data_IF_414707849443
#
_entry.id   IF_414707849443
#
_cell.length_a   1.000
_cell.length_b   1.000
_cell.length_c   1.000
_cell.angle_alpha   90.00
_cell.angle_beta   90.00
_cell.angle_gamma   90.00
#
_symmetry.space_group_name_H-M   'P 1'
#
loop_
_entity.id
_entity.type
_entity.pdbx_description
1 polymer ?
#
# COMPACT_ATOMS: atom_id res chain seq x y z
N UNK A 1 -3.90 16.84 -23.68
CA UNK A 1 -3.93 17.13 -24.76
C UNK A 1 -2.69 16.65 -25.66
N UNK A 2 -2.28 16.14 -26.32
CA UNK A 2 -1.29 15.16 -27.41
C UNK A 2 -1.77 14.19 -28.06
N UNK A 3 -3.05 13.51 -28.82
CA UNK A 3 -2.82 12.11 -28.90
C UNK A 3 -3.70 12.13 -30.11
N UNK A 4 -4.27 13.10 -30.85
CA UNK A 4 -4.91 13.39 -32.42
C UNK A 4 -4.50 13.51 -33.64
N UNK A 5 -3.02 14.16 -33.17
CA UNK A 5 -2.14 14.41 -34.78
C UNK A 5 -1.52 13.27 -35.03
N UNK A 6 -1.71 12.07 -34.82
CA UNK A 6 -0.85 10.75 -35.20
C UNK A 6 -1.73 9.79 -36.20
N UNK A 7 -3.14 9.88 -35.91
CA UNK A 7 -4.34 9.38 -36.60
C UNK A 7 -4.44 10.06 -37.49
N UNK A 8 -4.39 11.17 -38.37
CA UNK A 8 -4.75 11.42 -39.30
C UNK A 8 -3.83 11.65 -40.38
N UNK A 9 -2.34 11.14 -40.51
CA UNK A 9 -1.15 10.45 -41.07
C UNK A 9 -1.69 9.31 -41.80
N UNK A 10 -2.65 9.04 -41.25
CA UNK A 10 -2.78 7.36 -42.14
C UNK A 10 -3.88 6.87 -42.99
N UNK A 11 -4.56 8.24 -42.91
CA UNK A 11 -5.52 8.30 -44.47
C UNK A 11 -5.37 8.54 -45.62
N UNK A 12 -4.34 9.30 -45.82
CA UNK A 12 -4.15 9.75 -47.22
C UNK A 12 -3.74 8.99 -47.84
N UNK A 13 -3.19 7.92 -48.13
CA UNK A 13 -2.87 7.19 -49.01
C UNK A 13 -4.16 6.48 -49.74
N UNK A 14 -4.76 7.01 -49.91
CA UNK A 14 -6.07 6.48 -50.93
C UNK A 14 -5.66 5.74 -52.65
N UNK A 15 -6.08 4.65 -52.69
CA UNK A 15 -6.74 4.43 -53.95
C UNK A 15 -7.19 5.23 -55.29
N UNK A 16 -6.46 5.00 -56.26
CA UNK A 16 -7.39 4.85 -57.25
C UNK A 16 -6.76 4.13 -58.07
N UNK A 17 -7.75 2.86 -58.68
CA UNK A 17 -8.91 2.33 -58.91
C UNK A 17 -8.64 3.13 -60.87
N UNK A 18 -8.50 2.31 -61.38
CA UNK A 18 -8.16 2.80 -63.02
C UNK A 18 -7.81 1.93 -64.27
N UNK A 19 -8.62 0.70 -63.83
CA UNK A 19 -9.05 0.40 -65.51
C UNK A 19 -8.43 0.40 -66.77
N UNK A 20 -7.60 -0.29 -67.03
CA UNK A 20 -6.74 -0.68 -68.61
C UNK A 20 -6.93 -2.31 -68.37
N UNK A 21 -7.63 -3.20 -68.76
CA UNK A 21 -8.12 -3.67 -70.19
C UNK A 21 -6.88 -4.43 -70.60
N UNK A 22 -7.54 -5.94 -70.60
CA UNK A 22 -7.19 -6.99 -71.30
C UNK A 22 -5.40 -6.98 -72.22
N UNK A 23 -4.90 -7.53 -71.40
CA UNK A 23 -3.59 -8.26 -72.35
C UNK A 23 -2.98 -9.50 -72.13
N UNK A 24 -3.71 -10.58 -72.54
CA UNK A 24 -3.35 -12.04 -72.62
C UNK A 24 -3.13 -12.57 -71.28
N UNK A 25 -3.88 -13.89 -71.02
CA UNK A 25 -2.37 -14.83 -70.41
C UNK A 25 -0.97 -14.75 -71.34
N UNK A 26 -0.03 -14.77 -69.98
CA UNK A 26 0.84 -15.17 -70.40
C UNK A 26 0.81 -16.42 -70.95
N UNK A 27 1.06 -16.44 -71.82
CA UNK A 27 1.08 -17.75 -72.55
C UNK A 27 2.57 -17.85 -72.59
N UNK A 28 2.75 -18.20 -71.50
CA UNK A 28 4.00 -19.31 -71.40
C UNK A 28 4.43 -19.95 -72.65
N UNK A 29 4.70 -19.50 -73.88
CA UNK A 29 4.93 -20.05 -75.53
C UNK A 29 6.20 -20.94 -74.95
N UNK A 30 5.86 -21.92 -74.11
CA UNK A 30 6.03 -23.77 -74.22
C UNK A 30 5.30 -24.16 -75.93
N UNK A 31 5.71 -23.61 -77.04
CA UNK A 31 5.21 -24.23 -78.29
C UNK A 31 5.20 -25.81 -77.72
N UNK A 32 4.43 -26.28 -77.99
CA UNK A 32 3.93 -27.95 -77.78
C UNK A 32 5.17 -28.54 -78.87
N UNK A 33 5.77 -29.21 -78.47
CA UNK A 33 6.48 -30.06 -79.93
C UNK A 33 5.80 -30.37 -81.64
N UNK A 34 4.38 -30.76 -80.54
CA UNK A 34 3.65 -30.47 -81.79
C UNK A 34 3.41 -29.32 -82.56
N UNK A 35 3.25 -28.69 -82.31
CA UNK A 35 3.00 -27.05 -82.93
C UNK A 35 4.42 -26.71 -83.81
N UNK A 36 5.65 -26.50 -83.00
CA UNK A 36 7.07 -26.69 -83.31
C UNK A 36 6.80 -27.75 -84.71
N UNK A 37 6.79 -28.96 -84.81
CA UNK A 37 6.82 -30.08 -85.82
C UNK A 37 5.43 -29.33 -87.02
N UNK A 38 4.58 -29.62 -86.40
CA UNK A 38 3.67 -28.72 -87.67
C UNK A 38 3.62 -27.69 -88.32
N UNK A 39 4.58 -26.48 -87.61
CA UNK A 39 5.06 -25.18 -88.70
C UNK A 39 6.28 -25.34 -89.49
N UNK A 40 7.13 -26.75 -88.90
CA UNK A 40 8.06 -27.19 -90.03
C UNK A 40 7.90 -27.93 -91.31
N UNK A 41 6.57 -28.76 -90.95
CA UNK A 41 6.52 -29.84 -91.83
C UNK A 41 5.78 -28.99 -92.83
N UNK A 42 5.17 -27.89 -92.36
CA UNK A 42 4.51 -26.62 -93.47
C UNK A 42 5.06 -25.82 -94.48
N UNK A 43 6.19 -25.71 -93.62
CA UNK A 43 7.26 -24.99 -94.22
C UNK A 43 8.09 -26.02 -95.34
N UNK A 44 8.01 -27.34 -95.42
CA UNK A 44 8.71 -27.96 -95.99
C UNK A 44 7.69 -28.76 -96.82
N UNK A 45 6.48 -28.47 -96.75
CA UNK A 45 5.17 -29.00 -98.31
C UNK A 45 5.31 -27.33 -98.88
N UNK A 46 5.95 -26.42 -98.61
CA UNK A 46 5.89 -25.04 -98.91
C UNK A 46 6.94 -24.90 -100.55
N UNK A 47 7.79 -25.45 -99.72
CA UNK A 47 9.42 -25.53 -100.24
C UNK A 47 9.13 -26.60 -101.79
N UNK A 48 8.40 -28.16 -101.10
CA UNK A 48 7.87 -28.92 -102.31
C UNK A 48 7.14 -28.22 -103.45
N UNK A 49 6.59 -26.98 -103.28
CA UNK A 49 5.47 -26.22 -104.12
C UNK A 49 4.19 -27.11 -103.55
N UNK A 50 3.97 -27.54 -102.50
CA UNK A 50 2.40 -27.67 -102.46
C UNK A 50 2.27 -29.42 -102.27
N UNK A 51 3.18 -29.97 -103.56
CA UNK A 51 2.89 -31.76 -103.07
C UNK A 51 3.11 -32.47 -102.02
N UNK A 52 1.50 -32.66 -101.51
CA UNK A 52 2.11 -33.00 -100.04
C UNK A 52 2.34 -34.30 -100.45
N UNK A 53 1.85 -35.29 -101.55
CA UNK A 53 1.98 -37.00 -101.59
C UNK A 53 3.91 -37.00 -101.64
N UNK A 54 4.42 -36.39 -102.28
CA UNK A 54 6.11 -36.42 -102.20
C UNK A 54 6.78 -36.27 -101.18
N UNK A 55 6.39 -35.17 -100.14
CA UNK A 55 6.85 -35.19 -98.37
C UNK A 55 6.79 -35.94 -97.99
N UNK A 56 5.13 -36.46 -97.90
CA UNK A 56 4.56 -37.65 -96.79
C UNK A 56 5.65 -39.12 -97.28
N UNK A 57 6.14 -39.08 -98.34
CA UNK A 57 6.60 -40.03 -99.32
C UNK A 57 7.34 -40.70 -98.87
N UNK A 58 8.50 -39.65 -98.65
CA UNK A 58 10.04 -39.47 -98.56
C UNK A 58 10.30 -39.33 -96.96
N UNK A 59 9.23 -38.85 -95.52
CA UNK A 59 9.17 -39.11 -94.66
C UNK A 59 8.72 -40.54 -94.41
N UNK A 60 8.39 -40.83 -95.20
CA UNK A 60 7.78 -42.44 -95.18
C UNK A 60 9.24 -43.55 -95.41
N UNK A 61 10.18 -43.29 -96.41
CA UNK A 61 11.31 -44.01 -96.90
C UNK A 61 12.57 -43.54 -96.37
N UNK A 62 12.68 -42.24 -95.83
CA UNK A 62 14.07 -41.90 -95.42
C UNK A 62 13.44 -41.65 -93.40
N UNK A 63 13.76 -42.29 -92.84
CA UNK A 63 13.84 -41.78 -91.20
C UNK A 63 14.16 -40.65 -90.37
N UNK A 64 15.59 -40.56 -91.19
CA UNK A 64 16.98 -39.49 -90.63
C UNK A 64 16.09 -37.69 -90.46
N UNK A 65 15.02 -37.89 -91.62
CA UNK A 65 14.65 -36.72 -91.91
C UNK A 65 13.15 -35.91 -90.30
N UNK A 66 12.99 -37.07 -89.87
CA UNK A 66 12.20 -37.59 -88.90
C UNK A 66 12.47 -37.27 -87.24
N UNK A 67 13.99 -37.87 -87.27
CA UNK A 67 14.58 -37.59 -85.91
C UNK A 67 15.57 -36.37 -85.92
N UNK A 68 15.80 -35.42 -86.76
CA UNK A 68 15.72 -34.55 -86.75
C UNK A 68 14.82 -33.05 -86.59
N UNK A 69 13.99 -33.16 -87.20
CA UNK A 69 12.79 -32.65 -86.47
C UNK A 69 12.39 -32.52 -85.29
N UNK A 70 11.94 -34.35 -84.98
CA UNK A 70 12.34 -34.28 -83.32
C UNK A 70 13.46 -33.74 -82.46
N UNK A 71 14.78 -33.62 -82.42
CA UNK A 71 15.68 -33.12 -82.17
C UNK A 71 16.13 -31.48 -81.51
N UNK A 72 15.44 -30.94 -83.16
CA UNK A 72 15.50 -29.51 -83.17
C UNK A 72 14.28 -28.60 -82.24
N UNK A 73 13.07 -29.32 -82.17
CA UNK A 73 11.98 -29.18 -81.57
C UNK A 73 11.92 -29.59 -80.25
N UNK A 74 12.98 -30.09 -79.55
CA UNK A 74 12.74 -30.65 -78.28
C UNK A 74 13.83 -29.95 -76.80
N UNK A 75 15.03 -29.77 -78.03
CA UNK A 75 15.83 -28.44 -77.16
C UNK A 75 15.47 -27.39 -76.46
N UNK A 76 15.09 -27.23 -75.36
CA UNK A 76 14.57 -26.12 -74.93
C UNK A 76 15.60 -25.67 -73.80
N UNK A 77 16.15 -24.24 -74.36
CA UNK A 77 17.19 -23.82 -73.33
C UNK A 77 16.62 -24.11 -72.01
N UNK A 78 18.04 -24.78 -71.19
CA UNK A 78 18.38 -25.27 -69.98
C UNK A 78 17.44 -24.50 -68.81
N UNK A 79 16.70 -25.36 -68.20
CA UNK A 79 15.66 -24.58 -67.02
C UNK A 79 17.00 -24.51 -65.48
N UNK A 80 17.78 -24.59 -65.59
CA UNK A 80 18.81 -24.78 -64.30
C UNK A 80 19.60 -23.37 -64.32
N UNK A 81 19.83 -23.01 -65.32
CA UNK A 81 20.37 -21.69 -65.23
C UNK A 81 19.47 -20.37 -65.73
N UNK A 82 18.92 -19.49 -64.58
CA UNK A 82 18.08 -18.69 -64.86
C UNK A 82 18.88 -17.54 -65.50
N UNK A 83 17.87 -16.77 -66.51
CA UNK A 83 18.73 -15.77 -67.15
C UNK A 83 19.65 -14.70 -66.18
N UNK A 84 20.49 -14.41 -66.54
CA UNK A 84 21.58 -13.80 -65.87
C UNK A 84 20.99 -12.37 -65.35
N UNK A 85 19.68 -11.69 -66.16
CA UNK A 85 19.15 -10.76 -65.97
C UNK A 85 18.29 -10.64 -64.52
N UNK A 86 17.77 -12.65 -63.99
CA UNK A 86 16.50 -12.29 -62.87
C UNK A 86 18.10 -12.69 -61.68
N UNK A 87 19.28 -12.97 -61.99
CA UNK A 87 20.17 -13.67 -61.04
C UNK A 87 20.33 -11.67 -60.39
N UNK A 88 20.47 -10.93 -61.13
CA UNK A 88 21.45 -9.54 -60.99
C UNK A 88 19.99 -9.00 -60.77
N UNK A 89 18.57 -8.55 -61.08
CA UNK A 89 17.79 -8.09 -60.18
C UNK A 89 17.21 -8.80 -59.00
N UNK A 90 17.24 -9.98 -59.30
CA UNK A 90 16.43 -10.77 -57.95
C UNK A 90 17.72 -10.46 -56.89
N UNK A 91 18.88 -10.42 -57.10
CA UNK A 91 20.23 -10.55 -56.46
C UNK A 91 20.14 -8.90 -55.64
N UNK A 92 20.07 -8.09 -56.70
CA UNK A 92 19.88 -6.76 -55.85
C UNK A 92 18.71 -6.61 -55.19
N UNK A 93 17.39 -7.26 -55.67
CA UNK A 93 16.41 -7.15 -54.79
C UNK A 93 16.43 -7.50 -53.19
N UNK A 94 17.12 -8.63 -53.34
CA UNK A 94 17.47 -9.61 -51.76
C UNK A 94 18.58 -8.80 -51.08
N UNK A 95 19.56 -8.07 -51.86
CA UNK A 95 20.61 -6.97 -51.19
C UNK A 95 20.06 -6.22 -50.80
N UNK A 96 19.12 -5.26 -51.12
CA UNK A 96 18.40 -3.78 -50.69
C UNK A 96 17.58 -4.56 -49.63
N UNK A 97 16.80 -5.34 -49.21
CA UNK A 97 15.56 -5.99 -48.55
C UNK A 97 17.03 -6.10 -47.23
N UNK A 98 18.22 -7.17 -47.51
CA UNK A 98 18.97 -7.45 -46.64
C UNK A 98 19.49 -6.53 -46.13
N UNK A 99 20.30 -5.25 -46.31
CA UNK A 99 20.43 -4.27 -46.17
C UNK A 99 19.61 -3.59 -44.76
N UNK A 100 18.32 -3.41 -45.30
CA UNK A 100 17.18 -2.91 -44.41
C UNK A 100 17.15 -3.41 -43.24
N UNK A 101 17.00 -4.30 -43.63
CA UNK A 101 16.57 -5.57 -42.56
C UNK A 101 17.65 -5.92 -41.75
N UNK A 102 18.92 -5.31 -41.87
CA UNK A 102 20.48 -5.68 -41.05
C UNK A 102 20.31 -4.25 -40.66
N UNK A 103 19.96 -3.06 -41.25
CA UNK A 103 20.48 -1.72 -40.81
C UNK A 103 19.36 -1.24 -39.79
N UNK A 104 17.83 -2.24 -39.98
CA UNK A 104 16.90 -1.68 -38.61
C UNK A 104 16.06 -2.86 -38.02
N UNK A 105 16.27 -4.03 -38.56
CA UNK A 105 15.49 -5.67 -37.56
C UNK A 105 16.67 -5.30 -36.82
N UNK A 106 18.05 -6.10 -36.59
CA UNK A 106 19.65 -6.13 -35.62
C UNK A 106 18.58 -4.99 -34.55
N UNK A 107 18.76 -3.82 -34.94
CA UNK A 107 19.22 -2.90 -33.64
C UNK A 107 17.92 -3.06 -32.71
N UNK A 108 16.71 -3.24 -33.66
CA UNK A 108 15.43 -3.42 -32.67
C UNK A 108 15.24 -4.20 -32.04
N UNK A 109 15.67 -5.87 -32.70
CA UNK A 109 15.62 -6.88 -31.63
C UNK A 109 16.88 -6.62 -30.33
N UNK A 110 18.19 -5.85 -30.93
CA UNK A 110 18.93 -5.97 -29.58
C UNK A 110 18.45 -5.01 -28.52
N UNK A 111 17.80 -3.77 -28.70
CA UNK A 111 17.12 -2.52 -28.06
C UNK A 111 16.35 -2.90 -27.76
N UNK A 112 14.76 -4.51 -27.80
CA UNK A 112 14.23 -5.09 -27.16
C UNK A 112 15.00 -6.40 -26.20
N UNK A 113 16.12 -6.73 -26.47
CA UNK A 113 16.80 -7.68 -25.33
C UNK A 113 17.37 -7.08 -24.52
N UNK A 114 18.26 -5.92 -24.94
CA UNK A 114 18.64 -4.84 -23.62
C UNK A 114 17.59 -4.14 -22.39
N UNK A 115 16.34 -3.86 -23.37
CA UNK A 115 15.47 -3.16 -22.29
C UNK A 115 14.64 -3.85 -21.38
N UNK A 116 14.52 -5.63 -22.03
CA UNK A 116 14.34 -6.53 -20.67
C UNK A 116 15.52 -6.89 -20.23
N UNK A 117 16.53 -6.94 -20.52
CA UNK A 117 17.64 -7.64 -19.16
C UNK A 117 18.22 -6.08 -18.35
N UNK A 118 18.02 -5.27 -18.63
CA UNK A 118 17.19 -3.77 -17.80
C UNK A 118 16.70 -4.15 -16.89
N UNK A 119 15.10 -3.94 -16.98
CA UNK A 119 13.88 -4.32 -16.74
C UNK A 119 14.30 -5.30 -15.13
N UNK A 120 14.71 -6.56 -16.12
CA UNK A 120 15.03 -7.49 -15.00
C UNK A 120 16.42 -7.24 -13.80
N UNK A 121 17.50 -6.32 -14.58
CA UNK A 121 18.50 -5.73 -13.28
C UNK A 121 17.60 -5.19 -12.44
N UNK A 122 16.56 -3.96 -12.53
CA UNK A 122 15.94 -3.12 -11.90
C UNK A 122 15.30 -4.18 -10.95
N UNK A 123 14.44 -4.86 -11.35
CA UNK A 123 13.47 -5.18 -11.02
C UNK A 123 14.27 -5.54 -9.61
N UNK A 124 15.29 -6.77 -9.83
CA UNK A 124 16.23 -7.25 -8.84
C UNK A 124 16.54 -6.71 -7.91
N UNK A 125 17.18 -5.63 -8.25
CA UNK A 125 17.77 -4.70 -7.37
C UNK A 125 17.13 -3.65 -6.45
N UNK A 126 15.48 -3.28 -7.01
CA UNK A 126 14.44 -2.88 -5.88
C UNK A 126 13.78 -4.19 -5.26
N UNK A 127 13.92 -5.18 -5.85
CA UNK A 127 13.68 -6.36 -4.28
C UNK A 127 14.91 -6.80 -3.31
N UNK A 128 15.81 -6.27 -3.66
CA UNK A 128 16.64 -6.16 -2.65
C UNK A 128 17.10 -4.92 -2.05
N UNK A 129 16.67 -4.12 -2.14
CA UNK A 129 15.80 -2.76 -1.71
C UNK A 129 15.30 -3.06 -0.51
N UNK A 130 14.10 -3.46 -1.58
CA UNK A 130 12.45 -3.68 -0.13
C UNK A 130 13.07 -4.74 0.28
N UNK A 131 14.14 -5.57 0.11
CA UNK A 131 14.47 -6.44 1.64
C UNK A 131 14.90 -6.20 2.42
N UNK A 132 15.86 -5.15 2.19
CA UNK A 132 16.95 -5.00 3.09
C UNK A 132 15.94 -3.62 3.52
N UNK A 133 15.30 -2.89 3.35
CA UNK A 133 14.28 -1.89 4.03
C UNK A 133 13.50 -2.36 4.92
N UNK A 134 12.67 -3.59 4.37
CA UNK A 134 11.99 -4.45 5.55
C UNK A 134 12.77 -5.24 6.29
N UNK A 135 13.95 -5.59 6.48
CA UNK A 135 14.94 -6.08 7.17
C UNK A 135 15.00 -4.94 7.96
N UNK A 136 15.50 -3.98 7.84
CA UNK A 136 16.04 -2.59 8.86
C UNK A 136 14.69 -2.41 9.54
N UNK A 137 13.50 -2.15 9.12
CA UNK A 137 12.74 -1.70 9.91
C UNK A 137 11.72 -2.57 10.69
N UNK A 138 12.05 -3.99 10.55
CA UNK A 138 11.69 -4.68 11.55
C UNK A 138 12.86 -5.06 12.40
N UNK A 139 14.41 -4.67 12.18
CA UNK A 139 15.11 -4.42 13.17
C UNK A 139 14.61 -3.03 13.93
N UNK A 140 14.35 -2.31 13.69
CA UNK A 140 14.07 -1.06 14.32
C UNK A 140 12.78 -1.03 15.37
N UNK A 141 11.84 -2.08 14.49
CA UNK A 141 10.50 -2.42 14.74
C UNK A 141 10.49 -2.96 16.36
N UNK A 142 11.71 -4.00 16.42
CA UNK A 142 12.45 -4.72 17.24
C UNK A 142 13.11 -3.94 18.65
N UNK A 143 13.52 -3.74 18.01
CA UNK A 143 14.44 -2.26 19.08
C UNK A 143 13.67 -1.47 19.98
N UNK A 144 12.38 -1.02 18.82
CA UNK A 144 11.46 -0.16 19.91
C UNK A 144 10.77 -0.82 20.42
N UNK A 145 10.07 -2.49 20.31
CA UNK A 145 9.67 -2.68 21.51
C UNK A 145 10.51 -3.06 22.76
N UNK A 146 11.66 -3.54 22.16
CA UNK A 146 12.73 -4.16 23.43
C UNK A 146 12.63 -2.55 24.24
N UNK A 147 12.57 -1.56 23.87
CA UNK A 147 13.03 -0.42 25.03
C UNK A 147 11.86 -0.01 25.02
N UNK A 148 10.45 -0.27 24.60
CA UNK A 148 9.34 0.01 25.40
C UNK A 148 8.47 -0.77 26.20
N UNK A 149 9.37 -2.23 26.07
CA UNK A 149 9.21 -3.10 27.41
C UNK A 149 10.06 -2.87 28.62
N UNK A 150 11.49 -2.21 28.81
CA UNK A 150 12.42 -1.69 29.56
C UNK A 150 11.38 -0.58 30.34
N UNK A 151 11.41 0.45 29.61
CA UNK A 151 10.28 1.57 29.99
C UNK A 151 9.29 1.11 30.60
N UNK A 152 8.53 0.49 30.14
CA UNK A 152 7.15 0.01 31.05
C UNK A 152 7.68 -1.07 32.06
N UNK A 153 8.87 -1.37 32.19
CA UNK A 153 9.19 -2.39 33.32
C UNK A 153 9.60 -1.33 34.90
N UNK A 154 10.32 -0.17 33.75
CA UNK A 154 11.33 0.57 34.97
C UNK A 154 9.67 1.87 35.13
N UNK A 155 8.82 2.18 34.53
CA UNK A 155 7.84 2.72 35.03
C UNK A 155 7.06 2.01 36.60
N UNK A 156 6.67 0.92 35.94
CA UNK A 156 5.81 -0.51 37.01
C UNK A 156 6.89 -0.21 38.44
N UNK A 157 7.94 -0.36 38.22
CA UNK A 157 9.17 -0.45 39.41
C UNK A 157 9.16 1.39 40.14
N UNK A 158 9.39 1.75 39.26
CA UNK A 158 8.94 3.53 40.04
C UNK A 158 7.58 3.90 40.53
N UNK A 159 6.62 3.21 39.83
CA UNK A 159 5.11 3.57 40.33
C UNK A 159 5.16 2.67 41.47
N UNK A 160 5.59 1.51 41.86
CA UNK A 160 5.62 0.30 42.99
C UNK A 160 6.49 1.10 43.90
N UNK A 161 7.67 1.63 43.82
CA UNK A 161 8.30 2.34 44.71
C UNK A 161 7.48 3.82 45.45
N UNK A 162 7.12 4.51 44.44
CA UNK A 162 6.30 5.87 44.74
C UNK A 162 4.82 5.39 45.69
N UNK A 163 4.29 4.64 45.62
CA UNK A 163 3.27 3.53 46.05
C UNK A 163 3.80 2.96 47.84
N UNK A 164 4.77 2.58 47.46
CA UNK A 164 5.06 2.46 48.96
C UNK A 164 5.80 3.47 49.75
N UNK A 165 6.19 4.44 49.44
CA UNK A 165 6.85 5.47 49.78
C UNK A 165 5.05 6.39 49.98
N UNK A 166 4.63 6.41 49.22
CA UNK A 166 3.28 7.25 49.75
C UNK A 166 2.23 6.09 50.93
N UNK A 167 2.44 4.85 51.13
CA UNK A 167 2.09 4.22 52.34
C UNK A 167 2.69 4.42 53.21
N UNK A 168 3.69 4.43 53.35
CA UNK A 168 4.31 5.25 54.90
C UNK A 168 3.84 6.23 55.17
N UNK A 169 3.98 7.24 54.02
CA UNK A 169 3.48 8.59 54.50
C UNK A 169 2.13 8.75 54.85
N UNK A 170 1.60 8.16 54.52
CA UNK A 170 -0.21 8.20 54.67
C UNK A 170 -0.12 7.25 56.11
N UNK A 171 0.25 6.01 56.35
CA UNK A 171 0.38 5.73 57.69
C UNK A 171 0.70 6.56 58.79
N UNK A 172 1.88 7.20 58.58
CA UNK A 172 2.75 7.90 59.28
C UNK A 172 1.83 9.81 59.60
N UNK A 173 1.01 10.05 58.79
CA UNK A 173 0.27 11.05 59.02
C UNK A 173 -1.25 10.54 60.19
N UNK A 174 -1.76 9.52 59.58
CA UNK A 174 -2.95 8.72 59.94
C UNK A 174 -2.42 8.39 61.74
N UNK A 175 -0.91 8.14 62.22
CA UNK A 175 -1.07 8.12 63.20
C UNK A 175 -0.71 9.03 64.13
N UNK A 176 -0.22 10.08 63.30
CA UNK A 176 0.06 11.45 64.00
C UNK A 176 -1.73 12.37 64.31
N UNK A 177 -2.51 12.02 63.04
CA UNK A 177 -3.74 12.86 63.57
C UNK A 177 -4.44 12.06 64.33
N UNK A 178 -4.19 11.11 64.75
CA UNK A 178 -5.12 9.76 65.42
C UNK A 178 -4.51 10.13 67.07
N UNK A 179 -3.34 10.61 66.71
CA UNK A 179 -2.63 11.01 68.68
C UNK A 179 -3.02 12.22 68.65
N UNK A 180 -3.26 12.93 67.91
CA UNK A 180 -3.86 14.52 67.96
C UNK A 180 -5.00 14.30 68.53
N UNK A 181 -6.02 13.62 67.55
CA UNK A 181 -7.45 13.42 68.18
C UNK A 181 -7.50 12.89 69.21
N UNK A 182 -7.12 12.14 69.68
CA UNK A 182 -6.71 11.34 71.17
C UNK A 182 -6.57 12.65 72.27
N UNK A 183 -5.54 13.02 71.96
CA UNK A 183 -4.65 14.66 72.81
C UNK A 183 -5.82 15.51 73.31
N UNK A 184 -6.71 15.63 71.89
CA UNK A 184 -7.82 17.11 71.87
C UNK A 184 -9.00 15.92 72.80
N UNK A 185 -9.61 14.88 72.57
CA UNK A 185 -10.47 14.06 73.00
C UNK A 185 -10.33 14.38 74.65
N UNK A 186 -9.15 13.84 74.98
CA UNK A 186 -8.31 13.45 76.57
C UNK A 186 -8.86 15.24 77.08
N UNK A 187 -8.05 16.13 76.33
CA UNK A 187 -8.36 17.50 76.93
C UNK A 187 -10.14 18.34 76.68
N UNK A 188 -10.95 17.42 75.81
CA UNK A 188 -12.13 17.69 75.92
C UNK A 188 -13.19 17.41 76.91
N UNK A 189 -12.89 16.04 77.45
CA UNK A 189 -13.18 14.69 78.71
C UNK A 189 -12.82 15.21 79.53
N UNK A 190 -11.86 16.34 80.17
CA UNK A 190 -11.55 17.04 81.17
C UNK A 190 -12.27 18.30 81.41
N UNK A 191 -11.97 18.70 80.05
CA UNK A 191 -13.35 20.09 80.29
C UNK A 191 -14.52 20.04 80.70
N UNK A 192 -14.90 18.80 80.38
CA UNK A 192 -16.71 18.43 80.38
C UNK A 192 -16.56 17.61 82.02
N UNK A 193 -15.61 16.87 82.41
CA UNK A 193 -15.87 16.72 83.63
C UNK A 193 -15.56 18.06 84.98
N UNK A 194 -14.84 18.73 84.34
CA UNK A 194 -14.76 20.34 85.16
C UNK A 194 -16.01 20.66 85.30
N UNK A 195 -16.43 20.78 84.04
CA UNK A 195 -18.31 21.60 84.01
C UNK A 195 -19.55 20.73 84.98
N UNK A 196 -19.58 19.56 84.60
CA UNK A 196 -19.77 18.51 85.08
C UNK A 196 -19.98 18.53 86.81
N UNK A 197 -19.02 18.85 87.14
CA UNK A 197 -18.62 18.35 88.61
C UNK A 197 -18.85 20.26 89.14
N UNK A 198 -18.99 21.05 88.32
CA UNK A 198 -18.82 22.32 88.63
C UNK A 198 -20.57 22.78 88.72
N UNK A 199 -21.50 22.23 87.91
CA UNK A 199 -23.01 22.36 87.85
C UNK A 199 -23.11 21.25 88.93
N UNK A 200 -22.76 19.94 89.48
CA UNK A 200 -23.24 18.95 89.90
C UNK A 200 -23.58 20.31 91.64
N UNK A 201 -22.27 20.97 92.05
CA UNK A 201 -21.80 22.05 92.76
C UNK A 201 -23.10 22.86 93.18
N UNK A 202 -23.32 23.50 91.97
CA UNK A 202 -24.21 24.36 91.49
C UNK A 202 -25.41 23.96 92.12
N UNK A 203 -25.91 22.57 91.60
CA UNK A 203 -27.42 22.40 91.99
C UNK A 203 -27.72 21.64 93.34
N UNK A 204 -26.32 21.08 94.01
CA UNK A 204 -26.48 20.52 95.30
C UNK A 204 -26.28 22.11 96.39
N UNK A 205 -25.90 23.35 95.94
CA UNK A 205 -26.17 24.64 96.45
C UNK A 205 -27.14 25.20 96.69
N UNK A 206 -27.87 24.90 95.28
CA UNK A 206 -29.14 24.98 95.13
C UNK A 206 -30.25 24.32 96.44
N UNK A 207 -29.79 23.22 96.26
CA UNK A 207 -30.79 22.01 97.12
C UNK A 207 -30.48 22.73 98.44
N UNK A 208 -29.81 22.87 99.10
CA UNK A 208 -29.21 23.06 100.12
C UNK A 208 -29.40 24.29 100.94
N UNK A 209 -29.05 25.53 100.07
CA UNK A 209 -30.13 26.85 100.18
C UNK A 209 -31.71 26.31 100.31
N UNK A 210 -32.25 25.62 99.71
CA UNK A 210 -33.41 25.73 99.48
C UNK A 210 -33.89 24.75 100.85
N UNK A 211 -33.43 23.92 100.87
CA UNK A 211 -33.67 23.33 102.59
C UNK A 211 -33.21 24.59 103.58
N UNK A 212 -32.35 24.89 103.33
CA UNK A 212 -32.15 25.97 104.79
C UNK A 212 -33.20 27.14 104.87
N UNK A 213 -33.56 27.42 103.59
CA UNK A 213 -35.13 28.33 103.36
C UNK A 213 -35.82 27.41 104.25
N UNK A 214 -36.31 26.72 103.76
CA UNK A 214 -37.22 25.92 104.56
C UNK A 214 -37.27 25.96 106.05
N UNK A 215 -35.95 25.55 106.67
CA UNK A 215 -36.05 25.53 108.21
C UNK A 215 -36.63 26.94 108.76
N UNK A 216 -35.33 27.91 107.98
CA UNK A 216 -35.70 29.14 108.46
C UNK A 216 -37.11 29.95 109.10
N UNK A 217 -37.96 29.09 107.25
CA UNK A 217 -39.12 29.79 107.28
C UNK A 217 -40.10 28.79 108.52
N UNK A 218 -39.26 27.33 108.83
CA UNK A 218 -40.37 26.40 110.07
C UNK A 218 -39.83 27.54 111.36
N UNK A 219 -38.70 27.84 111.36
CA UNK A 219 -38.39 27.97 112.81
C UNK A 219 -38.70 29.92 112.67
N UNK A 220 -39.14 30.63 112.20
CA UNK A 220 -39.67 31.81 112.76
C UNK A 220 -41.09 31.59 113.24
N UNK A 221 -41.17 31.42 114.29
CA UNK A 221 -41.74 32.01 115.99
C UNK A 221 -42.21 33.41 115.96
N UNK A 222 -43.20 34.12 116.02
CA UNK A 222 -43.42 35.46 116.85
C UNK A 222 -42.17 36.13 117.39
N UNK A 223 -42.23 35.54 118.42
CA UNK A 223 -40.90 35.09 119.30
C UNK A 223 -39.78 35.62 118.95
N UNK A 224 -38.88 35.07 117.53
CA UNK A 224 -37.71 35.01 117.26
C UNK A 224 -37.69 36.35 115.95
N UNK A 225 -38.93 36.91 116.00
CA UNK A 225 -39.13 37.67 114.95
C UNK A 225 -38.88 39.25 115.68
N UNK A 226 -39.30 39.07 116.94
CA UNK A 226 -39.42 39.97 118.10
C UNK A 226 -38.08 40.46 118.52
N UNK A 227 -36.94 39.45 118.49
CA UNK A 227 -35.64 39.55 119.11
C UNK A 227 -34.33 39.81 117.77
N UNK A 228 -35.36 39.20 115.71
CA UNK A 228 -34.22 39.98 115.34
C UNK A 228 -34.69 40.99 115.21
N UNK A 229 -35.39 41.65 114.94
CA UNK A 229 -35.79 43.37 115.28
C UNK A 229 -35.45 44.34 116.52
N UNK A 230 -35.18 44.03 117.04
CA UNK A 230 -34.39 44.45 118.33
C UNK A 230 -32.94 44.45 118.08
N UNK A 231 -32.49 43.25 117.76
CA UNK A 231 -30.98 43.13 117.39
C UNK A 231 -30.57 43.70 116.18
N UNK A 232 -31.56 44.33 114.99
CA UNK A 232 -31.02 45.08 113.82
C UNK A 232 -30.88 46.62 114.60
N UNK A 233 -32.39 47.08 114.97
CA UNK A 233 -32.31 48.32 115.65
C UNK A 233 -30.87 48.69 116.70
N UNK A 234 -30.57 47.46 117.42
CA UNK A 234 -29.18 48.07 117.93
C UNK A 234 -27.94 47.58 117.43
N UNK A 235 -27.89 47.06 116.24
CA UNK A 235 -26.75 47.22 115.26
C UNK A 235 -26.70 48.58 114.56
N UNK A 236 -28.22 48.74 113.55
CA UNK A 236 -27.67 50.09 113.34
C UNK A 236 -27.44 51.01 113.95
N UNK A 237 -28.38 51.03 115.27
CA UNK A 237 -27.82 52.24 116.39
C UNK A 237 -26.17 52.29 116.69
N UNK A 238 -25.49 51.18 116.69
CA UNK A 238 -23.86 51.00 116.68
C UNK A 238 -23.47 51.58 115.48
N UNK A 239 -23.85 51.09 114.13
CA UNK A 239 -22.87 51.51 113.04
C UNK A 239 -23.11 53.20 112.80
N UNK A 240 -24.21 53.77 113.25
CA UNK A 240 -24.30 55.07 113.28
C UNK A 240 -23.39 55.92 113.96
N UNK A 241 -22.07 55.83 115.00
CA UNK A 241 -21.47 56.10 115.55
C UNK A 241 -19.94 55.95 115.40
#
# INVERSE_FOLDING_TARGET
MTNRRTRLLAALLFAPLGLVALAGPASASGESVGACIAEKLEHLIEEAHGDVDHVVHELHDDPTIGDNLEKECIEAPSPIIPELNEIIWGGSAFLILFVIMVKKGFPAVKGAMDARAERIRSDLDAADQARADAQAVQADYEARLADAKSEAARLIDEARGAADELKVDLAARADADIAEMRTRAAADIESQKAQAIADLRAEVAGIALGAAERVVQSSLDAEVQGRLIDAYIDEVASSDG
#
